data_IF_329887512257
#
_entry.id   IF_329887512257
#
_cell.length_a   1.000
_cell.length_b   1.000
_cell.length_c   1.000
_cell.angle_alpha   90.00
_cell.angle_beta   90.00
_cell.angle_gamma   90.00
#
_symmetry.space_group_name_H-M   'P 1'
#
loop_
_entity.id
_entity.type
_entity.pdbx_description
1 polymer ?
#
# COMPACT_ATOMS: atom_id res chain seq x y z
N UNK A 1 10.44 22.57 23.96
CA UNK A 1 9.80 21.47 23.01
C UNK A 1 10.41 21.08 22.31
N UNK A 2 11.56 21.09 21.65
CA UNK A 2 12.26 20.85 20.42
C UNK A 2 11.31 20.57 19.16
N UNK A 3 10.64 20.94 18.05
CA UNK A 3 9.96 19.92 17.40
C UNK A 3 10.60 19.28 16.10
N UNK A 4 10.25 17.60 16.46
CA UNK A 4 11.20 16.98 14.99
C UNK A 4 11.46 17.56 14.23
N UNK A 5 12.72 17.65 13.21
CA UNK A 5 12.37 17.95 12.06
C UNK A 5 11.81 17.01 11.18
N UNK A 6 11.76 17.84 9.84
CA UNK A 6 10.40 17.35 8.48
C UNK A 6 11.08 15.62 8.03
N UNK A 7 12.31 15.61 8.41
CA UNK A 7 12.89 14.87 7.70
C UNK A 7 12.87 13.85 8.87
N UNK A 8 12.51 13.66 10.30
CA UNK A 8 12.10 12.76 10.96
C UNK A 8 10.91 12.39 10.61
N UNK A 9 9.88 13.00 11.06
CA UNK A 9 8.42 12.91 10.71
C UNK A 9 8.14 12.47 9.46
N UNK A 10 8.81 12.66 8.17
CA UNK A 10 8.86 11.80 6.60
C UNK A 10 9.28 10.22 7.10
N UNK A 11 9.99 9.83 7.79
CA UNK A 11 10.74 8.79 7.83
C UNK A 11 9.44 7.58 8.62
N UNK A 12 9.25 8.64 10.04
CA UNK A 12 8.20 7.87 10.91
C UNK A 12 7.03 7.51 10.13
N UNK A 13 6.48 8.47 9.53
CA UNK A 13 5.34 8.02 8.42
C UNK A 13 5.59 7.35 7.44
N UNK A 14 6.88 7.03 6.47
CA UNK A 14 7.06 6.09 5.86
C UNK A 14 6.98 4.91 6.11
N UNK A 15 7.81 4.80 7.43
CA UNK A 15 7.80 3.49 8.73
C UNK A 15 6.91 2.67 8.82
N UNK A 16 5.59 3.80 9.15
CA UNK A 16 4.25 3.21 9.92
C UNK A 16 3.70 2.55 8.55
N UNK A 17 3.78 3.23 7.02
CA UNK A 17 2.88 3.41 5.89
C UNK A 17 3.54 1.87 5.62
N UNK A 18 5.21 1.86 5.72
CA UNK A 18 5.73 0.10 4.97
C UNK A 18 5.00 -1.04 5.52
N UNK A 19 4.85 -0.70 7.05
CA UNK A 19 4.14 -1.58 8.37
C UNK A 19 2.33 -2.02 8.01
N UNK A 20 2.17 -0.97 7.21
CA UNK A 20 0.61 -1.18 6.85
C UNK A 20 -0.02 -2.80 6.17
N UNK A 21 -1.04 -2.99 6.52
CA UNK A 21 -1.53 -4.71 6.19
C UNK A 21 -2.13 -4.12 4.69
N UNK A 22 -1.68 -5.03 3.80
CA UNK A 22 -2.35 -5.31 2.74
C UNK A 22 -2.92 -6.75 1.76
N UNK A 23 -4.14 -6.63 1.50
CA UNK A 23 -4.08 -7.93 0.69
C UNK A 23 -3.22 -8.34 -0.41
N UNK A 24 -3.06 -9.77 -0.51
CA UNK A 24 -2.59 -10.64 -1.19
C UNK A 24 -3.16 -11.55 -2.11
N UNK A 25 -2.85 -12.23 -3.24
CA UNK A 25 -3.22 -14.06 -3.45
C UNK A 25 -2.05 -14.14 -3.51
N UNK A 26 -2.07 -15.78 -3.15
CA UNK A 26 -0.54 -16.78 -3.21
C UNK A 26 -0.63 -17.35 -4.80
N UNK A 27 0.46 -16.82 -5.67
CA UNK A 27 0.19 -17.29 -7.42
C UNK A 27 1.02 -18.89 -6.79
N UNK A 28 1.72 -19.10 -6.05
CA UNK A 28 1.82 -20.73 -5.62
C UNK A 28 2.42 -20.56 -3.97
N UNK A 29 2.21 -21.72 -3.94
CA UNK A 29 2.79 -21.84 -2.30
C UNK A 29 3.59 -21.68 -1.76
N UNK A 30 3.51 -20.91 -0.96
CA UNK A 30 4.52 -19.89 0.31
C UNK A 30 4.69 -20.35 1.75
N UNK A 31 5.47 -21.45 1.83
CA UNK A 31 5.71 -21.78 3.22
C UNK A 31 6.47 -21.05 4.27
N UNK A 32 5.93 -21.35 5.58
CA UNK A 32 5.72 -20.81 6.66
C UNK A 32 7.07 -19.57 6.84
N UNK A 33 7.15 -18.41 6.99
CA UNK A 33 8.05 -17.65 7.11
C UNK A 33 8.16 -16.90 8.48
N UNK A 34 8.83 -17.16 9.17
CA UNK A 34 9.25 -16.63 10.56
C UNK A 34 10.53 -15.91 11.32
N UNK A 35 10.62 -14.78 11.07
CA UNK A 35 11.88 -13.69 11.40
C UNK A 35 11.22 -12.77 12.43
N UNK A 36 12.33 -12.28 13.11
CA UNK A 36 11.92 -11.22 14.02
C UNK A 36 11.08 -9.91 13.63
N UNK A 37 9.82 -10.31 14.39
CA UNK A 37 8.59 -9.26 14.39
C UNK A 37 7.90 -9.61 13.28
N UNK A 38 7.44 -10.72 12.01
CA UNK A 38 6.80 -11.40 11.46
C UNK A 38 6.72 -12.32 11.11
N UNK A 39 5.39 -13.05 11.27
CA UNK A 39 5.10 -14.51 10.91
C UNK A 39 4.07 -14.75 9.90
N UNK A 40 4.28 -15.30 9.10
CA UNK A 40 3.53 -15.33 7.86
C UNK A 40 3.49 -16.94 7.88
N UNK A 41 2.28 -17.47 7.81
CA UNK A 41 1.56 -19.04 7.91
C UNK A 41 1.96 -19.39 6.78
N UNK A 42 2.22 -20.92 6.46
CA UNK A 42 2.00 -21.48 5.28
C UNK A 42 1.06 -21.28 3.94
N UNK A 43 1.07 -20.50 3.26
CA UNK A 43 0.34 -20.30 1.91
C UNK A 43 -0.46 -20.93 0.97
N UNK A 44 -1.72 -21.78 0.63
CA UNK A 44 -1.79 -22.49 -0.28
C UNK A 44 -1.54 -21.67 -1.33
N UNK A 45 -1.36 -21.65 -2.67
CA UNK A 45 -1.84 -21.47 -4.40
C UNK A 45 -2.99 -21.16 -4.34
N UNK A 46 -3.36 -19.83 -5.15
CA UNK A 46 -4.38 -19.12 -4.77
C UNK A 46 -5.28 -18.81 -3.73
N UNK A 47 -5.08 -18.58 -2.54
CA UNK A 47 -5.17 -18.15 -1.11
C UNK A 47 -5.07 -16.76 -0.72
N UNK A 48 -5.79 -16.54 -0.21
CA UNK A 48 -6.02 -14.70 0.04
C UNK A 48 -5.42 -14.81 1.81
N UNK A 49 -3.96 -13.89 1.72
CA UNK A 49 -3.58 -13.55 3.13
C UNK A 49 -3.20 -11.90 3.27
N UNK A 50 -2.79 -11.54 3.95
CA UNK A 50 -2.50 -10.26 4.88
C UNK A 50 -1.01 -10.16 4.92
N UNK A 51 -0.35 -9.36 4.49
CA UNK A 51 1.08 -9.56 5.06
C UNK A 51 1.70 -7.65 4.58
N UNK A 52 2.22 -7.01 5.70
CA UNK A 52 3.05 -5.55 5.87
C UNK A 52 3.57 -5.12 4.07
N UNK A 53 3.00 -4.31 3.50
CA UNK A 53 2.97 -3.56 2.60
C UNK A 53 4.59 -3.96 2.39
N UNK A 54 5.82 -3.30 2.88
CA UNK A 54 7.06 -3.77 2.42
C UNK A 54 7.31 -5.30 2.10
N UNK A 55 6.76 -6.45 2.84
CA UNK A 55 6.30 -7.99 2.87
C UNK A 55 6.12 -8.36 1.49
N UNK A 56 5.02 -7.57 1.07
CA UNK A 56 4.00 -7.77 0.09
C UNK A 56 4.71 -7.24 -1.63
N UNK A 57 5.41 -6.26 -1.63
CA UNK A 57 6.29 -6.17 -2.35
C UNK A 57 7.66 -7.27 -2.62
N UNK A 58 8.22 -7.82 -1.47
CA UNK A 58 9.75 -8.98 -1.61
C UNK A 58 8.64 -10.29 -1.96
N UNK A 59 7.80 -10.34 -1.59
CA UNK A 59 6.64 -11.84 -2.15
C UNK A 59 6.20 -11.50 -3.66
N UNK A 60 5.64 -10.13 -4.27
CA UNK A 60 5.51 -9.98 -5.72
C UNK A 60 6.74 -10.14 -6.48
N UNK A 61 7.51 -9.22 -5.80
CA UNK A 61 9.20 -9.87 -6.84
C UNK A 61 9.64 -10.87 -7.20
N UNK A 62 9.04 -11.84 -5.98
CA UNK A 62 10.01 -12.87 -6.14
C UNK A 62 8.48 -13.87 -7.10
N UNK A 63 7.60 -13.21 -7.34
CA UNK A 63 6.49 -13.82 -8.11
C UNK A 63 6.20 -15.15 -7.48
N UNK A 64 5.61 -15.14 -6.38
CA UNK A 64 5.30 -15.70 -5.26
C UNK A 64 3.50 -15.01 -4.34
N UNK A 65 3.41 -13.95 -5.04
CA UNK A 65 2.22 -13.56 -4.85
C UNK A 65 1.54 -12.53 -5.45
N UNK A 66 0.19 -11.61 -5.73
CA UNK A 66 -0.09 -10.15 -6.55
C UNK A 66 -1.32 -9.54 -5.54
N UNK A 67 -0.82 -8.53 -5.06
CA UNK A 67 -1.52 -7.58 -4.72
C UNK A 67 -3.63 -7.79 -5.20
N UNK A 68 -4.12 -7.56 -4.09
CA UNK A 68 -5.75 -7.47 -4.36
C UNK A 68 -6.34 -6.54 -4.03
N UNK A 69 -5.52 -4.98 -3.56
CA UNK A 69 -6.20 -3.87 -3.62
C UNK A 69 -5.64 -3.09 -4.91
N UNK A 70 -7.12 -2.57 -5.73
CA UNK A 70 -7.35 -2.12 -6.35
C UNK A 70 -6.66 -1.58 -6.87
N UNK A 71 -5.94 -0.87 -7.58
CA UNK A 71 -4.89 -0.20 -8.53
C UNK A 71 -6.00 1.31 -8.63
N UNK A 72 -5.31 2.82 -8.40
CA UNK A 72 -6.83 3.87 -9.01
C UNK A 72 -6.33 3.24 -10.44
N UNK A 73 -7.91 3.00 -10.48
CA UNK A 73 -8.09 3.12 -12.20
C UNK A 73 -7.69 4.67 -12.53
N UNK A 74 -7.51 4.44 -14.03
CA UNK A 74 -7.28 6.14 -14.76
C UNK A 74 -9.26 6.97 -14.92
N UNK A 75 -9.90 6.35 -14.16
CA UNK A 75 -11.21 6.75 -14.02
C UNK A 75 -11.45 7.31 -13.26
N UNK A 76 -10.88 6.96 -11.84
CA UNK A 76 -11.01 7.24 -10.60
C UNK A 76 -9.19 8.57 -10.61
N UNK A 77 -8.71 8.40 -11.16
CA UNK A 77 -7.80 9.68 -11.27
C UNK A 77 -8.45 10.74 -11.68
N UNK A 78 -9.09 10.82 -13.09
CA UNK A 78 -9.89 11.52 -13.65
C UNK A 78 -11.19 12.41 -12.71
N UNK A 79 -11.68 11.27 -11.70
CA UNK A 79 -12.94 11.90 -11.20
C UNK A 79 -12.24 12.53 -9.79
N UNK A 80 -11.19 12.09 -9.57
CA UNK A 80 -10.03 13.07 -7.77
C UNK A 80 -9.95 14.16 -8.53
N UNK A 81 -9.25 14.29 -9.52
CA UNK A 81 -8.75 15.52 -10.29
C UNK A 81 -9.84 16.66 -10.27
N UNK A 82 -11.17 16.14 -11.22
CA UNK A 82 -11.73 16.97 -11.79
C UNK A 82 -12.76 17.61 -10.06
N UNK A 83 -13.06 16.85 -9.43
CA UNK A 83 -13.59 17.03 -7.84
C UNK A 83 -12.48 18.55 -6.91
N UNK A 84 -11.55 18.28 -7.06
CA UNK A 84 -10.65 19.48 -6.68
C UNK A 84 -10.26 20.34 -7.22
N UNK A 85 -10.57 20.63 -8.35
CA UNK A 85 -10.63 21.98 -9.37
C UNK A 85 -11.77 22.15 -9.20
N UNK A 86 -12.93 21.80 -8.83
CA UNK A 86 -14.29 22.47 -8.71
C UNK A 86 -14.69 22.64 -7.55
N UNK A 87 -14.51 22.48 -6.70
CA UNK A 87 -14.30 22.91 -5.27
C UNK A 87 -14.51 24.01 -5.19
N UNK A 88 -15.22 24.86 -4.28
CA UNK A 88 -15.35 25.86 -3.57
C UNK A 88 -13.98 26.70 -3.11
N UNK A 89 -13.13 27.94 -3.16
CA UNK A 89 -12.05 28.49 -2.50
C UNK A 89 -11.83 27.95 -0.86
N UNK A 90 -10.62 27.34 -0.77
CA UNK A 90 -10.69 26.46 1.38
C UNK A 90 -11.35 25.77 1.57
N UNK A 91 -11.93 24.86 0.75
CA UNK A 91 -12.35 23.49 0.81
C UNK A 91 -11.28 22.11 0.25
N UNK A 92 -10.21 21.30 1.15
CA UNK A 92 -9.69 20.43 0.27
C UNK A 92 -11.16 19.68 0.31
N UNK A 93 -10.62 18.20 -0.35
CA UNK A 93 -11.43 17.81 -1.06
C UNK A 93 -11.67 16.82 -0.59
N UNK A 94 -12.33 15.81 0.36
CA UNK A 94 -11.97 14.84 0.85
C UNK A 94 -11.89 13.44 0.19
N UNK A 95 -10.09 12.79 0.27
CA UNK A 95 -9.92 11.38 -0.44
C UNK A 95 -10.21 10.47 0.53
N UNK A 96 -11.04 9.39 -0.28
CA UNK A 96 -10.78 7.84 0.36
C UNK A 96 -9.39 7.43 1.31
N UNK A 97 -9.43 6.77 2.61
CA UNK A 97 -8.62 6.54 3.40
C UNK A 97 -7.19 6.09 3.08
N UNK A 98 -7.38 4.92 1.83
CA UNK A 98 -6.56 4.41 1.76
C UNK A 98 -6.02 4.85 -0.06
N UNK A 99 -5.95 6.33 -0.22
CA UNK A 99 -5.63 6.64 -1.68
C UNK A 99 -4.58 6.82 -1.55
N UNK A 100 -3.73 7.38 -0.70
CA UNK A 100 -2.42 7.45 -0.56
C UNK A 100 -1.57 6.11 -0.80
N UNK A 101 -2.32 5.19 -0.71
CA UNK A 101 -2.01 3.89 -0.37
C UNK A 101 -2.16 3.11 -1.85
N UNK A 102 -2.81 3.05 -2.41
CA UNK A 102 -3.38 2.84 -3.73
C UNK A 102 -2.37 3.49 -4.83
N UNK A 103 -2.80 4.50 -4.34
CA UNK A 103 -1.74 5.79 -5.37
C UNK A 103 -0.35 5.59 -5.17
N UNK A 104 0.40 4.93 -4.14
CA UNK A 104 1.66 4.68 -4.19
C UNK A 104 2.02 3.30 -4.87
N UNK A 105 0.97 2.23 -4.58
CA UNK A 105 0.89 0.87 -5.54
C UNK A 105 0.77 0.98 -6.99
N UNK A 106 -0.27 1.98 -7.61
CA UNK A 106 0.20 2.14 -8.62
C UNK A 106 0.85 2.68 -9.00
N UNK A 107 1.59 3.74 -8.87
CA UNK A 107 3.25 3.97 -9.61
C UNK A 107 4.22 3.41 -9.29
N UNK A 108 4.32 2.87 -8.31
CA UNK A 108 5.33 1.43 -8.34
C UNK A 108 5.13 0.92 -9.11
N UNK A 109 4.22 0.45 -9.57
CA UNK A 109 3.71 -0.75 -10.13
C UNK A 109 3.74 -0.78 -12.00
N UNK A 110 3.90 1.14 -12.22
CA UNK A 110 4.37 1.34 -13.32
C UNK A 110 5.98 1.52 -13.79
N UNK A 111 6.65 1.19 -12.77
CA UNK A 111 7.99 1.59 -12.79
C UNK A 111 8.96 0.24 -13.22
#
# INVERSE_FOLDING_TARGET
MEMPSIASTMRDIIFEYENTPVRLQALRKIGRIETVGIIIEEVEAEEEFTAPLWVAWELVEAGLARFLEEEITGGEWTQIHYRERVHPPGRLTELPEDFYRRAYLTLEGMR
#
